data_IF_000062019873
#
_entry.id   IF_000062019873
#
_cell.length_a   1.000
_cell.length_b   1.000
_cell.length_c   1.000
_cell.angle_alpha   90.00
_cell.angle_beta   90.00
_cell.angle_gamma   90.00
#
_symmetry.space_group_name_H-M   'P 1'
#
loop_
_entity.id
_entity.type
_entity.pdbx_description
1 polymer ?
#
# COMPACT_ATOMS: atom_id res chain seq x y z
N UNK A 1 -23.51 -60.49 -30.64
CA UNK A 1 -24.33 -61.31 -29.48
C UNK A 1 -22.99 -61.72 -29.26
N UNK A 2 -23.49 -61.54 -27.18
CA UNK A 2 -22.79 -61.16 -26.45
C UNK A 2 -21.82 -59.93 -25.86
N UNK A 3 -22.51 -59.52 -24.80
CA UNK A 3 -22.50 -58.42 -23.73
C UNK A 3 -20.96 -58.91 -22.55
N UNK A 4 -21.07 -57.68 -22.02
CA UNK A 4 -20.15 -57.98 -20.55
C UNK A 4 -18.94 -58.59 -20.08
N UNK A 5 -17.74 -57.96 -19.51
CA UNK A 5 -18.27 -57.02 -18.91
C UNK A 5 -16.46 -55.96 -18.39
N UNK A 6 -16.16 -55.05 -17.72
CA UNK A 6 -15.51 -54.85 -16.47
C UNK A 6 -14.04 -54.37 -17.49
N UNK A 7 -13.33 -53.28 -17.05
CA UNK A 7 -13.41 -52.51 -16.02
C UNK A 7 -13.29 -51.17 -16.24
N UNK A 8 -13.52 -50.36 -15.04
CA UNK A 8 -13.40 -48.87 -14.77
C UNK A 8 -11.74 -48.02 -15.04
N UNK A 9 -11.65 -47.39 -15.68
CA UNK A 9 -10.81 -46.35 -15.88
C UNK A 9 -11.84 -44.58 -15.75
N UNK A 10 -12.82 -44.11 -14.64
CA UNK A 10 -13.22 -43.15 -14.77
C UNK A 10 -12.04 -42.08 -15.02
N UNK A 11 -11.89 -40.97 -16.03
CA UNK A 11 -11.68 -40.32 -16.08
C UNK A 11 -12.14 -39.16 -15.41
N UNK A 12 -11.98 -38.80 -14.25
CA UNK A 12 -12.32 -37.89 -13.21
C UNK A 12 -12.26 -36.46 -14.14
N UNK A 13 -12.70 -35.99 -15.02
CA UNK A 13 -13.03 -34.59 -15.98
C UNK A 13 -14.22 -33.93 -14.89
N UNK A 14 -13.31 -33.62 -13.43
CA UNK A 14 -13.94 -32.19 -13.00
C UNK A 14 -14.17 -31.42 -13.91
N UNK A 15 -15.70 -31.29 -14.15
CA UNK A 15 -16.05 -30.13 -14.86
C UNK A 15 -15.97 -28.76 -13.91
N UNK A 16 -15.10 -28.15 -14.47
CA UNK A 16 -14.89 -26.98 -14.08
C UNK A 16 -15.91 -25.87 -14.58
N UNK A 17 -16.78 -25.98 -13.32
CA UNK A 17 -17.78 -25.03 -13.07
C UNK A 17 -16.89 -23.92 -12.47
N UNK A 18 -16.09 -22.97 -13.41
CA UNK A 18 -15.75 -21.77 -12.89
C UNK A 18 -16.83 -21.02 -12.55
N UNK A 19 -17.06 -21.24 -10.86
CA UNK A 19 -17.47 -20.00 -10.04
C UNK A 19 -16.50 -19.35 -9.85
N UNK A 20 -16.00 -17.98 -10.98
CA UNK A 20 -15.50 -16.96 -10.86
C UNK A 20 -15.73 -16.38 -9.60
N UNK A 21 -15.76 -16.33 -8.31
CA UNK A 21 -16.42 -15.46 -7.77
C UNK A 21 -14.92 -14.44 -7.53
N UNK A 22 -14.26 -13.55 -8.32
CA UNK A 22 -13.56 -12.56 -8.28
C UNK A 22 -14.69 -11.31 -8.61
N UNK A 23 -14.55 -10.77 -6.78
CA UNK A 23 -14.87 -10.02 -6.96
C UNK A 23 -14.24 -8.17 -7.00
N UNK A 24 -14.21 -7.90 -8.70
CA UNK A 24 -13.36 -6.94 -9.51
C UNK A 24 -13.40 -5.58 -9.01
N UNK A 25 -14.52 -5.37 -7.55
CA UNK A 25 -14.65 -3.82 -7.17
C UNK A 25 -13.44 -3.62 -5.90
N UNK A 26 -12.85 -2.84 -6.67
CA UNK A 26 -11.61 -2.17 -5.49
C UNK A 26 -12.31 -0.88 -4.65
N UNK A 27 -12.18 -1.22 -3.10
CA UNK A 27 -12.83 -0.56 -2.10
C UNK A 27 -12.25 -0.34 -1.19
N UNK A 28 -12.13 0.93 -0.77
CA UNK A 28 -10.90 1.58 -0.13
C UNK A 28 -12.14 2.99 0.39
N UNK A 29 -11.41 3.76 1.55
CA UNK A 29 -11.92 4.82 2.13
C UNK A 29 -10.79 5.65 2.94
N UNK A 30 -11.41 7.47 2.81
CA UNK A 30 -10.33 8.32 3.05
C UNK A 30 -11.26 8.92 4.77
N UNK A 31 -10.21 9.51 5.79
CA UNK A 31 -9.29 8.70 5.80
C UNK A 31 -9.09 7.17 5.99
N UNK A 32 -7.94 6.51 5.93
CA UNK A 32 -7.92 4.99 6.04
C UNK A 32 -8.40 4.71 7.45
N UNK A 33 -7.56 5.82 8.43
CA UNK A 33 -7.99 5.14 9.79
C UNK A 33 -8.92 6.55 10.37
N UNK A 34 -10.47 5.85 10.63
CA UNK A 34 -10.91 7.05 11.46
C UNK A 34 -11.61 6.87 12.19
N UNK A 35 -11.26 8.23 13.24
CA UNK A 35 -11.56 7.50 14.54
C UNK A 35 -13.28 8.49 14.96
N UNK A 36 -13.93 7.75 15.98
CA UNK A 36 -15.23 8.14 16.18
C UNK A 36 -15.53 9.12 15.96
N UNK A 37 -16.18 9.86 15.05
CA UNK A 37 -16.59 11.19 14.82
C UNK A 37 -15.95 11.90 13.44
N UNK A 38 -14.87 11.29 13.13
CA UNK A 38 -14.56 11.55 11.65
C UNK A 38 -15.65 11.21 10.59
N UNK A 39 -15.55 12.20 9.36
CA UNK A 39 -16.39 11.61 8.39
C UNK A 39 -15.34 11.02 7.63
N UNK A 40 -15.71 9.66 7.04
CA UNK A 40 -14.67 8.95 5.96
C UNK A 40 -15.63 9.16 4.24
N UNK A 41 -14.90 9.34 3.28
CA UNK A 41 -15.33 8.99 1.84
C UNK A 41 -15.27 7.57 1.44
N UNK A 42 -16.03 6.87 1.31
CA UNK A 42 -15.74 5.62 0.82
C UNK A 42 -15.81 5.40 -0.31
N UNK A 43 -14.53 4.96 -0.77
CA UNK A 43 -14.86 4.72 -2.76
C UNK A 43 -15.24 3.13 -3.30
N UNK A 44 -15.61 3.46 -4.20
CA UNK A 44 -15.63 2.16 -4.80
C UNK A 44 -15.54 1.86 -6.24
N UNK A 45 -13.87 1.58 -6.71
CA UNK A 45 -13.87 1.42 -8.14
C UNK A 45 -14.39 0.06 -9.02
N UNK A 46 -15.16 0.24 -10.23
CA UNK A 46 -15.96 -0.68 -10.60
C UNK A 46 -15.64 -0.91 -11.66
N UNK A 47 -14.25 -0.15 -12.10
CA UNK A 47 -13.81 -0.50 -13.12
C UNK A 47 -13.29 -1.46 -14.25
N UNK A 48 -12.98 -2.93 -13.42
CA UNK A 48 -12.29 -4.10 -13.77
C UNK A 48 -13.42 -4.91 -13.36
N UNK A 49 -15.04 -4.77 -12.98
CA UNK A 49 -16.24 -5.11 -13.12
C UNK A 49 -17.40 -5.15 -13.87
N UNK A 50 -18.20 -6.20 -13.50
CA UNK A 50 -19.14 -5.98 -14.50
C UNK A 50 -20.36 -5.00 -14.08
N UNK A 51 -19.98 -4.20 -12.82
CA UNK A 51 -20.53 -3.15 -12.38
C UNK A 51 -20.41 -1.71 -13.04
N UNK A 52 -19.26 -1.96 -13.75
CA UNK A 52 -19.12 -0.79 -14.43
C UNK A 52 -19.94 -0.14 -15.59
N UNK A 53 -21.03 -1.14 -15.90
CA UNK A 53 -22.74 -0.22 -16.45
C UNK A 53 -23.28 -0.40 -15.51
N UNK A 54 -23.46 -0.46 -14.34
CA UNK A 54 -24.38 -0.43 -13.61
C UNK A 54 -25.00 1.02 -13.46
N UNK A 55 -26.25 1.40 -13.69
CA UNK A 55 -26.86 2.61 -13.65
C UNK A 55 -26.74 3.31 -11.91
N UNK A 56 -26.92 2.18 -10.81
CA UNK A 56 -26.71 2.80 -9.65
C UNK A 56 -26.09 1.67 -8.63
N UNK A 57 -25.15 2.32 -7.81
CA UNK A 57 -24.27 1.41 -7.04
C UNK A 57 -24.96 1.64 -5.79
N UNK A 58 -25.07 0.93 -4.27
CA UNK A 58 -25.27 1.12 -3.26
C UNK A 58 -24.53 0.75 -2.64
N UNK A 59 -24.20 1.69 -1.17
CA UNK A 59 -24.04 0.69 -0.10
C UNK A 59 -24.93 0.17 1.06
N UNK A 60 -24.71 -0.51 2.19
CA UNK A 60 -25.19 -1.04 2.55
C UNK A 60 -24.61 -1.05 3.90
N UNK A 61 -25.35 -0.38 5.10
CA UNK A 61 -24.45 -0.26 6.36
C UNK A 61 -25.58 -1.45 7.34
N UNK A 62 -24.60 -1.97 8.10
CA UNK A 62 -25.00 -2.59 9.50
C UNK A 62 -24.36 -3.15 10.35
N UNK A 63 -24.58 -2.87 11.63
CA UNK A 63 -24.06 -2.98 13.18
C UNK A 63 -24.11 -3.91 13.85
N UNK A 64 -25.20 -5.06 13.19
CA UNK A 64 -25.27 -6.52 13.72
C UNK A 64 -25.35 -7.67 12.82
N UNK A 65 -24.98 -7.18 11.25
CA UNK A 65 -25.15 -8.35 10.13
C UNK A 65 -26.07 -8.65 9.69
N UNK A 66 -27.10 -8.26 10.59
CA UNK A 66 -28.93 -9.12 10.31
C UNK A 66 -30.11 -7.17 9.84
N UNK A 67 -29.80 -6.38 9.69
CA UNK A 67 -30.30 -5.34 9.30
C UNK A 67 -29.38 -4.51 8.64
N UNK A 68 -29.62 -4.34 7.64
CA UNK A 68 -28.94 -3.25 6.85
C UNK A 68 -29.84 -2.09 6.31
N UNK A 69 -29.05 -0.82 6.64
CA UNK A 69 -29.52 0.41 5.59
C UNK A 69 -28.84 0.97 4.43
N UNK A 70 -29.59 0.78 3.15
CA UNK A 70 -29.26 0.67 2.07
C UNK A 70 -29.27 2.61 1.38
N UNK A 71 -28.33 2.98 0.97
CA UNK A 71 -28.06 4.01 0.52
C UNK A 71 -27.24 4.76 -1.20
N UNK A 72 -27.92 5.29 -2.02
CA UNK A 72 -27.04 5.47 -3.07
C UNK A 72 -25.75 6.13 -3.08
N UNK A 73 -24.57 5.51 -3.57
CA UNK A 73 -23.56 6.58 -3.79
C UNK A 73 -23.34 7.15 -5.28
N UNK A 74 -22.76 8.18 -4.93
CA UNK A 74 -22.59 9.18 -5.87
C UNK A 74 -21.40 8.71 -7.04
N UNK A 75 -21.51 9.36 -8.27
CA UNK A 75 -20.45 9.12 -9.57
C UNK A 75 -19.27 10.06 -9.13
N UNK A 76 -17.92 9.66 -8.59
CA UNK A 76 -17.14 10.90 -8.93
C UNK A 76 -15.88 10.79 -9.96
N UNK A 77 -16.29 11.31 -10.93
CA UNK A 77 -15.98 11.55 -12.32
C UNK A 77 -14.65 11.89 -12.27
N UNK A 78 -14.13 12.92 -10.80
CA UNK A 78 -12.91 13.21 -10.28
C UNK A 78 -11.73 12.40 -10.04
N UNK A 79 -11.92 11.35 -9.74
CA UNK A 79 -11.32 10.23 -9.29
C UNK A 79 -10.97 9.24 -10.54
N UNK A 80 -12.29 9.13 -10.87
CA UNK A 80 -12.23 7.93 -12.21
C UNK A 80 -13.72 8.13 -12.76
N UNK A 81 -13.72 7.39 -14.25
CA UNK A 81 -14.78 7.23 -14.45
C UNK A 81 -15.82 6.03 -14.20
N UNK A 82 -15.08 5.42 -13.23
CA UNK A 82 -16.19 4.69 -12.69
C UNK A 82 -15.77 4.21 -11.13
N UNK A 83 -15.39 5.58 -10.72
CA UNK A 83 -15.67 6.00 -9.20
C UNK A 83 -17.01 6.09 -8.77
N UNK A 84 -17.53 5.21 -7.32
CA UNK A 84 -18.25 5.53 -6.62
C UNK A 84 -17.88 5.88 -5.34
N UNK A 85 -18.64 7.12 -4.80
CA UNK A 85 -18.56 7.59 -3.31
C UNK A 85 -19.70 7.69 -2.54
N UNK A 86 -19.48 7.47 -1.01
CA UNK A 86 -20.76 8.01 0.03
C UNK A 86 -19.79 8.44 1.15
N UNK A 87 -20.21 9.28 1.95
CA UNK A 87 -19.91 9.90 2.57
C UNK A 87 -20.48 9.46 4.07
N UNK A 88 -19.53 8.86 4.97
CA UNK A 88 -20.09 8.50 6.45
C UNK A 88 -19.62 8.61 7.50
N UNK A 89 -20.14 9.12 8.90
CA UNK A 89 -20.27 9.47 10.09
C UNK A 89 -19.84 8.22 10.97
N UNK A 90 -18.65 8.26 10.81
CA UNK A 90 -17.93 7.10 11.83
C UNK A 90 -18.70 7.03 13.32
N UNK A 91 -20.04 6.37 13.73
CA UNK A 91 -19.86 6.31 15.26
C UNK A 91 -19.85 5.08 16.05
N UNK A 92 -20.06 4.26 15.03
CA UNK A 92 -19.73 2.73 15.77
C UNK A 92 -18.57 2.26 14.88
N UNK A 93 -18.44 0.75 15.25
CA UNK A 93 -18.38 -0.62 14.29
C UNK A 93 -19.06 -0.85 13.50
N UNK A 94 -19.00 -0.66 12.11
CA UNK A 94 -20.10 -0.60 10.86
C UNK A 94 -19.52 -1.44 9.91
N UNK A 95 -20.32 -2.49 9.83
CA UNK A 95 -20.07 -3.11 8.75
C UNK A 95 -20.69 -2.64 7.42
N UNK A 96 -19.76 -2.87 6.10
CA UNK A 96 -20.79 -2.41 4.78
C UNK A 96 -20.25 -3.19 3.73
N UNK A 97 -21.69 -3.07 2.63
CA UNK A 97 -21.02 -3.92 1.68
C UNK A 97 -21.76 -3.13 0.73
N UNK A 98 -21.09 -3.46 -0.32
CA UNK A 98 -21.58 -2.52 -1.86
C UNK A 98 -21.64 -3.10 -3.04
N UNK A 99 -23.21 -3.05 -3.42
CA UNK A 99 -23.30 -4.00 -5.00
C UNK A 99 -24.34 -2.35 -5.22
N UNK A 100 -25.23 -3.75 -6.40
CA UNK A 100 -26.59 -3.05 -7.44
C UNK A 100 -27.69 -3.75 -6.53
N UNK A 101 -29.15 -3.00 -7.11
CA UNK A 101 -30.14 -3.29 -6.90
C UNK A 101 -30.62 -5.04 -6.49
N UNK A 102 -30.09 -6.06 -7.74
CA UNK A 102 -30.35 -6.96 -8.60
C UNK A 102 -29.55 -7.90 -7.71
N UNK A 103 -28.68 -7.82 -6.55
CA UNK A 103 -28.22 -8.95 -5.77
C UNK A 103 -26.47 -9.54 -6.33
N UNK A 104 -25.18 -8.48 -6.18
CA UNK A 104 -24.54 -9.35 -5.30
C UNK A 104 -23.39 -9.10 -4.32
N UNK A 105 -23.57 -9.49 -3.21
CA UNK A 105 -22.38 -8.74 -1.95
C UNK A 105 -21.04 -8.77 -2.67
N UNK A 106 -20.91 -7.72 -2.63
CA UNK A 106 -19.32 -7.67 -3.62
C UNK A 106 -18.23 -7.81 -2.15
N UNK A 107 -18.35 -8.03 -1.04
CA UNK A 107 -17.47 -8.00 0.10
C UNK A 107 -18.29 -7.72 1.35
N UNK A 108 -18.46 -8.28 2.13
CA UNK A 108 -18.68 -7.18 3.68
C UNK A 108 -17.30 -6.97 4.75
N UNK A 109 -17.06 -5.60 4.24
CA UNK A 109 -16.06 -5.20 4.66
C UNK A 109 -16.28 -4.29 6.37
N UNK A 110 -15.72 -4.10 6.97
CA UNK A 110 -15.63 -3.31 8.64
C UNK A 110 -14.90 -2.48 8.62
N UNK A 111 -15.65 -1.05 8.86
CA UNK A 111 -15.00 0.14 9.16
C UNK A 111 -15.17 0.34 11.07
N UNK A 112 -14.24 -0.15 11.89
CA UNK A 112 -13.91 -0.29 13.03
C UNK A 112 -13.79 1.46 13.87
N UNK A 113 -14.17 1.45 14.60
CA UNK A 113 -14.46 2.65 15.62
C UNK A 113 -13.20 2.69 16.45
N UNK A 114 -12.87 1.71 16.69
CA UNK A 114 -12.31 1.46 17.22
C UNK A 114 -10.41 1.35 16.88
N UNK A 115 -10.40 1.62 15.17
CA UNK A 115 -9.27 1.58 15.05
C UNK A 115 -8.52 3.55 15.00
N UNK A 116 -8.24 3.89 16.25
CA UNK A 116 -7.51 4.37 16.63
C UNK A 116 -6.44 5.12 15.43
N UNK A 117 -5.68 5.90 15.06
CA UNK A 117 -4.87 5.97 14.08
C UNK A 117 -3.96 5.94 14.95
N UNK A 118 -2.77 4.72 14.89
CA UNK A 118 -2.02 3.63 15.91
C UNK A 118 -0.63 4.56 15.69
N UNK A 119 -0.56 5.47 14.72
CA UNK A 119 0.52 6.61 15.22
C UNK A 119 0.09 7.59 15.77
N UNK A 120 -0.96 7.58 16.28
CA UNK A 120 -1.12 8.89 17.61
C UNK A 120 -0.03 8.61 18.57
N UNK A 121 -0.29 7.51 19.79
CA UNK A 121 0.78 6.92 20.41
C UNK A 121 2.11 6.96 20.17
N UNK A 122 2.36 6.89 19.09
CA UNK A 122 3.81 6.75 18.20
C UNK A 122 4.32 8.51 18.33
N UNK A 123 3.40 9.26 17.97
CA UNK A 123 3.92 10.61 18.15
C UNK A 123 4.42 11.25 19.25
N UNK A 124 3.64 10.48 20.07
CA UNK A 124 3.56 10.99 21.65
C UNK A 124 5.00 10.33 22.06
N UNK A 125 5.22 8.91 21.82
CA UNK A 125 6.63 8.68 22.05
C UNK A 125 7.90 9.20 21.43
N UNK A 126 7.59 9.20 20.48
CA UNK A 126 8.47 10.40 19.52
C UNK A 126 8.88 11.96 20.07
N UNK A 127 7.91 12.40 20.30
CA UNK A 127 8.10 14.04 20.86
C UNK A 127 8.61 13.75 22.55
N UNK A 128 8.22 12.64 23.08
CA UNK A 128 8.61 12.60 24.61
C UNK A 128 10.50 11.92 24.33
N UNK A 129 11.25 11.32 23.39
CA UNK A 129 11.61 10.58 22.86
C UNK A 129 11.79 9.22 23.26
N UNK A 130 11.26 8.95 23.98
CA UNK A 130 10.77 7.23 23.98
C UNK A 130 11.19 6.90 22.92
N UNK A 131 11.94 6.68 22.62
CA UNK A 131 12.26 5.59 20.93
C UNK A 131 11.97 4.12 21.14
N UNK A 132 12.23 3.55 21.98
CA UNK A 132 11.88 2.25 22.24
C UNK A 132 10.64 1.76 22.53
N UNK A 133 9.44 2.62 23.15
CA UNK A 133 8.27 2.52 22.79
C UNK A 133 7.49 2.45 21.34
N UNK A 134 7.87 3.90 20.63
CA UNK A 134 7.34 4.03 19.25
C UNK A 134 8.06 3.10 18.64
N UNK A 135 9.10 2.42 18.65
CA UNK A 135 9.78 1.54 17.52
C UNK A 135 9.03 0.06 17.88
N UNK A 136 8.50 -0.21 19.11
CA UNK A 136 8.01 -1.69 19.19
C UNK A 136 6.63 -0.97 18.90
N UNK A 137 6.04 -0.56 19.25
CA UNK A 137 4.48 0.23 18.11
C UNK A 137 4.70 0.41 16.99
N UNK A 138 5.36 0.67 16.35
CA UNK A 138 5.69 0.76 14.95
C UNK A 138 5.75 -0.56 14.40
N UNK A 139 6.27 -1.44 14.81
CA UNK A 139 6.70 -2.89 14.61
C UNK A 139 5.38 -3.58 14.74
N UNK A 140 4.57 -3.31 15.33
CA UNK A 140 3.38 -4.11 15.74
C UNK A 140 2.50 -3.36 14.14
N UNK A 141 2.56 -1.90 14.04
CA UNK A 141 1.78 -1.54 12.89
C UNK A 141 1.79 -2.53 11.56
N UNK A 142 3.43 -2.21 11.43
CA UNK A 142 3.51 -3.03 10.14
C UNK A 142 3.45 -4.52 10.32
N UNK A 143 3.38 -5.17 11.41
CA UNK A 143 2.77 -6.96 12.16
C UNK A 143 1.53 -7.02 11.51
N UNK A 144 0.70 -5.74 11.83
CA UNK A 144 -0.98 -5.80 11.65
C UNK A 144 -1.50 -5.67 10.91
N UNK A 145 -0.88 -4.77 9.55
CA UNK A 145 -0.93 -4.65 8.34
C UNK A 145 -0.43 -4.88 6.90
N UNK A 146 0.30 -6.26 7.03
CA UNK A 146 1.24 -6.58 6.32
C UNK A 146 1.10 -5.81 4.49
N UNK A 147 1.93 -5.63 3.91
CA UNK A 147 1.78 -4.83 2.78
C UNK A 147 0.90 -4.10 2.30
N UNK A 148 0.20 -3.16 3.63
CA UNK A 148 -0.53 -2.07 3.60
C UNK A 148 0.28 -0.52 3.30
N UNK A 149 -0.25 0.36 2.87
CA UNK A 149 0.72 1.59 3.19
C UNK A 149 1.49 2.03 4.45
N UNK A 150 -0.32 1.69 5.09
CA UNK A 150 0.97 1.66 6.71
C UNK A 150 1.84 1.17 7.24
N UNK A 151 2.09 -0.32 6.59
CA UNK A 151 3.19 -1.19 7.41
C UNK A 151 4.58 -0.22 6.25
N UNK A 152 4.79 -0.14 5.31
CA UNK A 152 5.44 0.69 4.56
C UNK A 152 6.16 2.06 5.55
N UNK A 153 4.83 2.93 5.74
CA UNK A 153 4.89 3.97 6.48
C UNK A 153 5.71 3.72 8.04
N UNK A 154 5.28 2.67 8.84
CA UNK A 154 5.85 2.24 9.90
C UNK A 154 7.43 1.70 10.00
N UNK A 155 7.79 1.12 8.63
CA UNK A 155 8.98 0.78 8.59
C UNK A 155 9.73 2.01 8.43
N UNK A 156 9.17 3.19 7.55
CA UNK A 156 9.92 4.49 7.41
C UNK A 156 10.07 4.99 8.55
N UNK A 157 8.93 5.05 9.34
CA UNK A 157 9.49 5.97 10.38
C UNK A 157 10.58 5.35 11.82
N UNK A 158 10.70 3.95 11.35
CA UNK A 158 11.30 3.05 12.46
C UNK A 158 13.24 3.73 11.52
N UNK A 159 13.21 3.47 10.41
CA UNK A 159 14.36 4.26 9.58
C UNK A 159 14.60 5.04 10.28
N UNK A 160 13.92 6.45 10.27
CA UNK A 160 13.57 7.95 10.55
C UNK A 160 14.54 7.60 11.83
N UNK A 161 13.81 7.05 12.67
CA UNK A 161 14.87 7.10 14.20
C UNK A 161 15.86 6.62 14.00
N UNK A 162 16.32 5.72 13.41
CA UNK A 162 17.60 4.94 13.41
C UNK A 162 18.47 6.03 12.85
N UNK A 163 18.20 6.90 11.52
CA UNK A 163 18.66 7.88 10.75
C UNK A 163 18.64 9.56 11.63
N UNK A 164 17.98 9.53 12.38
CA UNK A 164 18.12 11.50 12.70
C UNK A 164 18.31 10.73 14.17
N UNK A 165 18.09 9.81 15.09
CA UNK A 165 18.08 9.66 16.67
C UNK A 165 19.03 9.57 17.18
N UNK A 166 19.37 8.12 16.60
CA UNK A 166 20.46 7.09 16.85
C UNK A 166 21.62 7.35 16.17
N UNK A 167 21.21 8.10 14.82
CA UNK A 167 22.68 7.94 13.69
C UNK A 167 23.23 6.83 13.37
N UNK A 168 22.44 5.80 13.28
CA UNK A 168 22.90 4.41 12.62
C UNK A 168 22.60 4.25 11.54
N UNK A 169 23.02 4.61 10.50
CA UNK A 169 23.36 5.00 9.05
C UNK A 169 23.17 3.45 8.53
N UNK A 170 23.99 2.42 8.48
CA UNK A 170 23.71 1.35 8.52
C UNK A 170 22.34 0.71 8.53
N UNK A 171 22.06 1.03 9.48
CA UNK A 171 20.74 0.05 10.04
C UNK A 171 19.11 0.83 9.28
N UNK A 172 19.47 2.19 9.30
CA UNK A 172 18.65 2.60 8.84
C UNK A 172 18.53 2.45 6.80
N UNK A 173 19.83 2.54 6.83
CA UNK A 173 19.48 2.05 5.03
C UNK A 173 19.00 0.55 5.13
N UNK A 174 19.22 -0.59 5.80
CA UNK A 174 18.85 -1.78 5.54
C UNK A 174 17.26 -1.90 5.81
N UNK A 175 16.86 -0.95 6.69
CA UNK A 175 14.95 -0.62 6.49
C UNK A 175 14.81 -0.32 5.42
N UNK A 176 15.03 1.15 4.35
CA UNK A 176 14.83 1.63 3.41
C UNK A 176 15.26 0.98 2.17
N UNK A 177 16.41 0.38 1.90
CA UNK A 177 15.56 -0.94 1.33
C UNK A 177 15.25 -2.04 0.84
N UNK A 178 14.55 -2.28 2.29
CA UNK A 178 13.45 -3.43 3.02
C UNK A 178 12.00 -2.75 2.24
N UNK A 179 12.11 -0.86 2.67
CA UNK A 179 10.71 -1.11 1.93
C UNK A 179 10.52 -0.81 0.80
N UNK A 180 11.60 -0.12 0.08
CA UNK A 180 11.81 -0.61 -1.69
C UNK A 180 11.89 -1.69 -2.56
N UNK A 181 12.08 -3.27 -1.83
CA UNK A 181 12.31 -4.50 -2.26
C UNK A 181 10.43 -5.15 -2.11
N UNK A 182 9.93 -4.28 -1.10
CA UNK A 182 8.72 -5.27 -0.46
C UNK A 182 7.51 -4.63 -0.32
N UNK A 183 7.63 -2.70 -0.99
CA UNK A 183 6.16 -2.58 -0.77
C UNK A 183 5.98 -1.90 -2.12
N UNK A 184 4.81 -1.42 -2.47
CA UNK A 184 4.54 -0.86 -3.90
C UNK A 184 4.54 0.18 -3.99
N UNK A 185 5.51 0.27 -4.96
CA UNK A 185 5.93 1.95 -6.01
C UNK A 185 4.97 2.75 -5.87
N UNK A 186 3.45 2.95 -5.84
CA UNK A 186 2.98 4.17 -5.66
C UNK A 186 2.33 4.79 -3.92
N UNK A 187 3.51 3.87 -3.41
CA UNK A 187 3.52 3.91 -1.66
C UNK A 187 4.00 5.47 -1.35
N UNK A 188 3.98 6.21 -0.71
CA UNK A 188 4.83 7.75 -0.45
C UNK A 188 6.18 7.43 -0.07
N UNK A 189 6.18 6.09 1.49
CA UNK A 189 7.20 5.73 1.78
C UNK A 189 8.17 5.07 0.93
N UNK A 190 8.01 4.33 0.04
CA UNK A 190 9.09 3.49 -1.13
C UNK A 190 9.80 4.54 -2.02
N UNK A 191 8.52 6.01 -2.01
CA UNK A 191 9.76 6.69 -3.12
C UNK A 191 10.44 7.74 -1.93
N UNK A 192 9.89 8.02 -0.56
CA UNK A 192 10.96 8.95 0.25
C UNK A 192 12.44 7.70 0.34
N UNK A 193 11.84 6.44 0.99
CA UNK A 193 12.87 5.83 1.07
C UNK A 193 14.32 5.24 -0.12
N UNK A 194 13.48 5.65 -1.45
CA UNK A 194 14.59 5.61 -2.75
C UNK A 194 15.49 6.80 -2.47
N UNK A 195 15.13 8.26 -2.53
CA UNK A 195 15.86 8.75 -2.48
C UNK A 195 16.48 9.36 -0.70
N UNK A 196 15.98 8.83 -0.05
CA UNK A 196 16.95 9.14 1.51
C UNK A 196 18.17 7.68 1.22
N UNK A 197 18.08 6.69 0.94
CA UNK A 197 18.79 5.88 1.00
C UNK A 197 19.58 5.91 -0.18
N UNK A 198 19.77 6.81 -1.56
CA UNK A 198 20.60 7.56 -2.07
C UNK A 198 21.48 8.01 -1.70
N UNK A 199 21.07 9.08 -0.83
CA UNK A 199 21.32 10.07 0.21
C UNK A 199 22.25 9.23 1.33
N UNK A 200 21.36 7.83 2.26
CA UNK A 200 22.71 7.81 3.00
C UNK A 200 24.05 7.29 2.65
N UNK A 201 23.32 6.39 1.49
CA UNK A 201 24.86 5.60 0.57
C UNK A 201 26.10 6.82 0.29
N UNK A 202 25.53 8.03 -0.66
CA UNK A 202 26.48 8.63 -0.79
C UNK A 202 27.76 9.61 0.05
N UNK A 203 26.70 9.71 1.15
CA UNK A 203 27.40 10.64 2.48
C UNK A 203 27.09 10.59 3.49
N UNK A 204 27.11 9.20 4.00
CA UNK A 204 27.68 8.28 5.31
C UNK A 204 28.06 7.10 4.78
N UNK A 205 27.70 5.87 4.40
CA UNK A 205 28.34 4.78 3.81
C UNK A 205 29.21 4.24 2.75
N UNK A 206 29.78 5.71 2.02
CA UNK A 206 30.55 5.85 0.59
C UNK A 206 30.26 4.65 -0.17
N UNK A 207 28.72 4.03 -0.56
CA UNK A 207 28.51 2.69 -1.48
C UNK A 207 28.04 3.99 -2.77
N UNK A 208 28.78 4.57 -2.81
CA UNK A 208 28.85 5.42 -4.21
C UNK A 208 27.88 4.69 -5.34
N UNK A 209 28.53 3.58 -6.03
CA UNK A 209 27.70 2.65 -6.52
C UNK A 209 26.51 2.42 -6.69
N UNK A 210 25.81 2.03 -5.03
CA UNK A 210 24.43 1.99 -5.20
C UNK A 210 23.60 3.00 -4.79
N UNK A 211 24.21 4.81 -4.46
CA UNK A 211 23.85 5.68 -4.64
C UNK A 211 23.33 6.04 -5.95
N UNK A 212 24.18 5.92 -6.93
CA UNK A 212 23.49 6.63 -8.35
C UNK A 212 22.81 5.07 -8.82
N UNK A 213 23.10 3.98 -8.34
CA UNK A 213 22.04 3.42 -8.64
C UNK A 213 20.36 3.18 -8.73
N UNK A 214 20.22 4.06 -7.16
CA UNK A 214 18.97 4.35 -6.62
C UNK A 214 18.72 5.38 -7.29
N UNK A 215 19.44 6.37 -7.15
CA UNK A 215 18.88 7.92 -7.81
C UNK A 215 18.42 7.49 -8.92
N UNK A 216 19.03 6.56 -10.01
CA UNK A 216 18.91 6.50 -11.50
C UNK A 216 17.32 5.49 -11.64
N UNK A 217 16.96 4.30 -10.69
CA UNK A 217 15.93 4.23 -10.51
C UNK A 217 14.88 4.66 -9.98
N UNK A 218 15.20 5.94 -9.10
CA UNK A 218 14.11 7.05 -8.87
C UNK A 218 13.93 7.50 -9.89
N UNK A 219 14.23 8.28 -11.28
CA UNK A 219 14.41 9.00 -11.89
C UNK A 219 13.47 7.58 -13.23
N UNK A 220 13.71 6.64 -12.99
CA UNK A 220 12.80 5.40 -14.02
C UNK A 220 12.11 5.11 -13.29
N UNK A 221 11.06 5.19 -11.98
CA UNK A 221 10.09 5.04 -11.12
C UNK A 221 9.36 6.19 -11.49
N UNK A 222 9.47 7.26 -11.00
CA UNK A 222 9.19 8.33 -10.89
C UNK A 222 9.67 9.80 -12.44
N UNK A 223 9.29 9.33 -13.10
CA UNK A 223 9.35 10.60 -14.20
C UNK A 223 9.59 11.83 -14.25
N UNK A 224 7.66 12.23 -13.60
CA UNK A 224 7.47 13.51 -13.26
C UNK A 224 7.30 13.58 -11.83
N UNK A 225 8.09 13.50 -10.92
CA UNK A 225 8.27 14.00 -9.03
C UNK A 225 9.18 15.28 -9.23
N UNK A 226 8.72 15.49 -8.22
CA UNK A 226 9.16 17.03 -7.38
C UNK A 226 9.85 17.14 -7.24
N UNK A 227 10.98 15.84 -6.90
CA UNK A 227 12.32 16.01 -6.35
C UNK A 227 13.42 15.21 -7.26
N UNK A 228 12.51 15.32 -8.79
CA UNK A 228 13.73 15.06 -9.54
C UNK A 228 15.14 16.03 -9.88
N UNK A 229 14.36 17.37 -9.33
CA UNK A 229 15.99 18.27 -9.36
C UNK A 229 16.92 17.99 -8.63
N UNK A 230 16.19 17.40 -7.51
CA UNK A 230 17.36 17.12 -6.10
C UNK A 230 18.11 15.70 -6.66
N UNK A 231 17.20 15.01 -6.67
CA UNK A 231 17.82 13.77 -7.56
C UNK A 231 18.95 13.80 -8.67
N UNK A 232 19.25 14.81 -9.70
CA UNK A 232 19.87 15.26 -10.75
C UNK A 232 20.69 16.08 -10.00
N UNK A 233 21.06 17.13 -9.10
CA UNK A 233 21.73 17.70 -8.40
C UNK A 233 22.61 16.45 -7.65
N UNK A 234 21.93 15.21 -6.58
CA UNK A 234 23.00 14.50 -5.65
C UNK A 234 23.66 13.49 -7.12
N UNK A 235 23.11 13.67 -8.36
CA UNK A 235 24.13 12.70 -9.20
C UNK A 235 25.13 13.35 -10.11
N UNK A 236 24.99 14.37 -10.08
CA UNK A 236 25.88 15.53 -10.76
C UNK A 236 26.92 15.63 -9.56
N UNK A 237 26.65 15.71 -8.37
CA UNK A 237 27.87 15.63 -6.96
C UNK A 237 28.72 14.70 -7.20
N UNK A 238 27.86 13.15 -7.83
CA UNK A 238 28.67 11.68 -7.56
C UNK A 238 29.22 11.64 -9.03
N UNK A 239 29.13 12.46 -9.98
CA UNK A 239 29.87 12.19 -11.68
C UNK A 239 30.97 12.31 -11.59
N UNK A 240 31.94 12.91 -11.14
CA UNK A 240 33.52 12.47 -10.99
C UNK A 240 33.76 11.15 -10.30
N UNK A 241 33.13 10.86 -9.37
CA UNK A 241 33.20 9.65 -8.42
C UNK A 241 32.55 8.42 -9.66
N UNK A 242 32.20 8.62 -10.19
CA UNK A 242 31.09 7.92 -11.49
C UNK A 242 32.47 7.40 -12.51
N UNK A 243 32.60 8.43 -13.00
CA UNK A 243 34.01 8.59 -13.73
C UNK A 243 35.17 7.44 -13.11
N UNK A 244 35.41 8.23 -12.59
CA UNK A 244 36.46 7.28 -11.32
C UNK A 244 36.55 5.92 -11.46
N UNK A 245 35.34 5.12 -10.43
CA UNK A 245 34.80 3.97 -11.01
C UNK A 245 34.57 3.31 -11.92
N UNK A 246 33.98 3.91 -13.33
CA UNK A 246 34.30 3.41 -14.62
C UNK A 246 35.58 2.96 -15.03
N UNK A 247 36.40 4.11 -15.07
CA UNK A 247 37.89 3.86 -15.49
C UNK A 247 38.94 2.64 -14.45
N UNK A 248 38.56 1.94 -13.45
CA UNK A 248 38.84 1.09 -12.31
C UNK A 248 38.37 -0.50 -13.35
N UNK A 249 36.85 -0.14 -13.41
CA UNK A 249 36.18 -1.40 -14.08
C UNK A 249 36.47 -2.02 -15.56
N UNK A 250 37.24 -0.31 -15.85
CA UNK A 250 37.90 -0.79 -17.77
C UNK A 250 39.29 -1.46 -17.77
N UNK A 251 40.05 -0.80 -16.62
CA UNK A 251 41.34 -1.11 -16.93
C UNK A 251 41.50 -2.86 -15.79
N UNK A 252 40.67 -3.56 -15.36
CA UNK A 252 40.34 -4.26 -14.80
C UNK A 252 40.09 -5.63 -15.70
N UNK A 253 39.63 -5.45 -17.31
CA UNK A 253 39.12 -6.11 -18.40
C UNK A 253 40.54 -6.45 -19.24
#
# INVERSE_FOLDING_TARGET
MKRTSKQAFIFLLFSFVFSQDYSPVNIYWEPEFPNKGDKVTIYADVSDSDFRYAYQINIHFSTDLQNYSTYAMNRDYGSGMFIWTYQYDVKEDTYFEIGNNDNANLNTITIKSSDVNPFIPVKDFLLSKDYGRAITLLENISSDYPNQEMASDAEFMIAEIYLNDFKEYKIASDYYASIIDNYSKSFSSVKKSMFTLGYIYANYLEYYSDAIAIYRQFKATYPNDALLPSVDYELNLLSDIEKSINSLLNSSK
#
